data_IF_365940944757
#
_entry.id   IF_365940944757
#
_cell.length_a   1.000
_cell.length_b   1.000
_cell.length_c   1.000
_cell.angle_alpha   90.00
_cell.angle_beta   90.00
_cell.angle_gamma   90.00
#
_symmetry.space_group_name_H-M   'P 1'
#
loop_
_entity.id
_entity.type
_entity.pdbx_description
1 polymer ?
#
# COMPACT_ATOMS: atom_id res chain seq x y z
N UNK A 1 -21.54 16.33 25.61
CA UNK A 1 -21.80 16.11 24.06
C UNK A 1 -21.69 17.85 23.12
N UNK A 2 -22.31 18.48 23.42
CA UNK A 2 -22.00 19.55 22.91
C UNK A 2 -20.30 20.18 22.56
N UNK A 3 -19.74 20.01 23.25
CA UNK A 3 -17.99 20.17 23.45
C UNK A 3 -17.79 19.56 22.05
N UNK A 4 -18.18 17.99 22.17
CA UNK A 4 -17.60 17.77 20.45
C UNK A 4 -18.35 17.64 19.55
N UNK A 5 -19.70 18.06 19.52
CA UNK A 5 -20.27 18.64 18.66
C UNK A 5 -19.83 20.13 17.66
N UNK A 6 -19.28 20.96 19.16
CA UNK A 6 -18.68 22.47 18.48
C UNK A 6 -17.02 22.32 17.95
N UNK A 7 -16.84 21.41 18.71
CA UNK A 7 -15.23 20.84 18.04
C UNK A 7 -15.79 19.84 16.82
N UNK A 8 -16.68 19.16 16.20
CA UNK A 8 -16.56 18.76 15.17
C UNK A 8 -17.41 19.84 14.01
N UNK A 9 -18.20 20.33 14.38
CA UNK A 9 -19.01 21.43 13.34
C UNK A 9 -19.22 22.61 13.50
N UNK A 10 -18.71 23.07 15.13
CA UNK A 10 -19.27 24.82 15.47
C UNK A 10 -17.32 26.07 15.28
N UNK A 11 -16.69 24.57 14.61
CA UNK A 11 -15.27 25.86 14.83
C UNK A 11 -14.46 25.11 13.26
N UNK A 12 -13.99 26.23 12.31
CA UNK A 12 -13.04 26.01 11.58
C UNK A 12 -11.92 25.11 11.64
N UNK A 13 -11.53 25.06 12.80
CA UNK A 13 -10.20 24.36 12.99
C UNK A 13 -10.50 22.73 13.48
N UNK A 14 -11.87 22.44 13.78
CA UNK A 14 -12.73 20.83 14.02
C UNK A 14 -12.57 20.33 12.42
N UNK A 15 -13.31 21.06 11.46
CA UNK A 15 -13.42 20.39 10.32
C UNK A 15 -11.80 20.36 9.69
N UNK A 16 -11.16 21.44 9.88
CA UNK A 16 -9.38 21.35 8.98
C UNK A 16 -9.16 20.02 9.91
N UNK A 17 -8.62 19.47 10.86
CA UNK A 17 -8.06 19.12 11.87
C UNK A 17 -9.17 17.85 11.58
N UNK A 18 -9.93 17.20 11.03
CA UNK A 18 -10.47 16.10 10.94
C UNK A 18 -10.26 15.16 9.57
N UNK A 19 -10.19 16.84 8.47
CA UNK A 19 -9.68 16.93 7.37
C UNK A 19 -8.33 16.30 6.84
N UNK A 20 -7.30 16.57 7.95
CA UNK A 20 -6.22 16.51 8.21
C UNK A 20 -5.84 14.96 8.87
N UNK A 21 -6.67 14.77 9.88
CA UNK A 21 -6.35 13.33 10.22
C UNK A 21 -7.42 12.27 9.40
N UNK A 22 -8.18 12.54 8.24
CA UNK A 22 -8.55 11.35 7.78
C UNK A 22 -7.54 11.36 6.10
N UNK A 23 -6.97 12.76 6.09
CA UNK A 23 -5.87 12.41 5.08
C UNK A 23 -4.14 12.04 5.33
N UNK A 24 -4.25 12.14 6.57
CA UNK A 24 -2.83 11.59 7.38
C UNK A 24 -2.95 10.01 6.95
N UNK A 25 -4.37 9.41 7.37
CA UNK A 25 -4.72 8.17 7.48
C UNK A 25 -4.92 7.39 6.33
N UNK A 26 -5.33 8.31 5.11
CA UNK A 26 -5.57 7.83 3.78
C UNK A 26 -4.18 7.79 3.05
N UNK A 27 -2.94 8.58 3.65
CA UNK A 27 -1.90 8.77 3.08
C UNK A 27 -0.66 7.34 3.30
N UNK A 28 -1.11 6.74 4.98
CA UNK A 28 -0.52 5.84 5.47
C UNK A 28 -0.91 4.63 4.92
N UNK A 29 -2.37 4.91 4.93
CA UNK A 29 -2.94 3.52 4.40
C UNK A 29 -2.67 3.11 2.96
N UNK A 30 -2.43 4.36 2.29
CA UNK A 30 -2.19 4.09 0.53
C UNK A 30 -0.59 3.73 0.53
N UNK A 31 0.21 4.36 1.63
CA UNK A 31 1.82 3.88 1.58
C UNK A 31 2.03 2.34 1.38
N UNK A 32 1.37 2.13 3.06
CA UNK A 32 0.85 0.78 2.68
C UNK A 32 0.56 -0.18 2.22
N UNK A 33 -0.27 -0.06 1.18
CA UNK A 33 -1.29 -0.77 0.23
C UNK A 33 -0.12 -0.89 -0.78
N UNK A 34 0.72 -0.19 -1.03
CA UNK A 34 1.32 0.38 -2.42
C UNK A 34 2.61 -1.08 -1.71
N UNK A 35 3.11 -0.60 -0.43
CA UNK A 35 3.86 -1.66 0.06
C UNK A 35 4.01 -3.12 0.01
N UNK A 36 2.40 -3.19 0.38
CA UNK A 36 1.65 -4.63 0.29
C UNK A 36 1.55 -5.15 -1.29
N UNK A 37 1.18 -4.21 -1.68
CA UNK A 37 0.98 -4.46 -3.73
C UNK A 37 2.31 -5.12 -3.71
N UNK A 38 3.31 -4.22 -3.60
CA UNK A 38 4.66 -4.42 -4.19
C UNK A 38 5.40 -5.93 -3.47
N UNK A 39 4.90 -5.77 -2.67
CA UNK A 39 5.10 -7.28 -1.66
C UNK A 39 4.54 -8.51 -2.58
N UNK A 40 3.32 -8.61 -3.08
CA UNK A 40 2.82 -9.71 -3.00
C UNK A 40 2.65 -9.81 -4.63
N UNK A 41 2.98 -8.66 -5.63
CA UNK A 41 3.10 -8.56 -6.71
C UNK A 41 4.99 -8.50 -7.44
N UNK A 42 5.72 -8.64 -6.68
CA UNK A 42 6.57 -8.99 -7.02
C UNK A 42 6.87 -10.34 -6.58
N UNK A 43 6.44 -10.83 -8.01
CA UNK A 43 6.40 -12.50 -8.78
C UNK A 43 7.92 -12.10 -8.70
N UNK A 44 8.69 -13.54 -8.26
CA UNK A 44 10.08 -13.86 -8.75
C UNK A 44 10.29 -13.46 -10.51
N UNK A 45 11.37 -13.14 -10.69
CA UNK A 45 11.61 -13.03 -11.87
C UNK A 45 11.26 -14.45 -12.41
N UNK A 46 9.91 -14.86 -13.43
CA UNK A 46 10.10 -16.07 -13.88
C UNK A 46 10.73 -15.85 -15.20
N UNK A 47 11.99 -15.82 -15.20
CA UNK A 47 12.81 -15.69 -16.09
C UNK A 47 14.51 -16.54 -15.80
N UNK A 48 14.54 -17.63 -15.99
CA UNK A 48 13.91 -18.03 -17.67
C UNK A 48 14.30 -19.66 -17.70
N UNK A 49 13.25 -20.42 -18.01
CA UNK A 49 13.92 -21.67 -19.14
C UNK A 49 15.32 -21.94 -19.29
N UNK A 50 15.95 -22.67 -19.19
CA UNK A 50 17.47 -23.27 -19.63
C UNK A 50 16.93 -24.57 -20.13
N UNK A 51 16.26 -24.82 -21.44
CA UNK A 51 16.36 -26.05 -22.06
C UNK A 51 17.63 -26.28 -22.29
N UNK A 52 18.72 -26.73 -21.21
CA UNK A 52 19.96 -27.73 -21.35
C UNK A 52 19.44 -28.92 -21.94
N UNK A 53 19.33 -28.78 -23.23
CA UNK A 53 20.04 -29.89 -24.01
C UNK A 53 20.72 -31.28 -23.67
N UNK A 54 19.98 -32.51 -23.11
CA UNK A 54 21.07 -33.35 -23.01
C UNK A 54 20.82 -33.77 -24.62
N UNK A 55 21.93 -34.16 -25.31
CA UNK A 55 22.06 -35.35 -26.18
C UNK A 55 22.91 -36.15 -25.30
N UNK A 56 23.00 -37.24 -25.60
CA UNK A 56 23.59 -38.86 -24.71
C UNK A 56 24.69 -38.30 -25.28
N UNK A 57 25.79 -38.49 -24.47
CA UNK A 57 27.32 -38.45 -24.61
C UNK A 57 28.09 -39.49 -24.30
N UNK A 58 27.83 -40.80 -25.17
CA UNK A 58 28.84 -42.10 -24.72
C UNK A 58 29.81 -42.09 -23.99
N UNK A 59 29.97 -42.87 -22.96
CA UNK A 59 31.16 -43.59 -22.61
C UNK A 59 31.26 -44.59 -22.02
#
# INVERSE_FOLDING_TARGET
MDFWLDLMFGNSVGLMSMLVIIGTFLLISSYAAYFIYKVMHSQPPHSQHTPSTHPREGK
#
